data_IF_638191621508
#
_entry.id   IF_638191621508
#
_cell.length_a   1.000
_cell.length_b   1.000
_cell.length_c   1.000
_cell.angle_alpha   90.00
_cell.angle_beta   90.00
_cell.angle_gamma   90.00
#
_symmetry.space_group_name_H-M   'P 1'
#
loop_
_entity.id
_entity.type
_entity.pdbx_description
1 polymer ?
#
# COMPACT_ATOMS: atom_id res chain seq x y z
N UNK A 1 -33.80 11.67 -32.21
CA UNK A 1 -33.50 10.81 -32.50
C UNK A 1 -32.04 10.33 -32.82
N UNK A 2 -31.07 10.10 -31.89
CA UNK A 2 -29.97 10.00 -32.18
C UNK A 2 -29.12 9.31 -30.95
N UNK A 3 -29.39 7.78 -31.34
CA UNK A 3 -28.65 7.04 -30.06
C UNK A 3 -26.62 6.81 -30.31
N UNK A 4 -26.20 7.18 -29.52
CA UNK A 4 -25.15 7.05 -29.18
C UNK A 4 -24.18 5.32 -29.12
N UNK A 5 -24.42 4.72 -29.93
CA UNK A 5 -23.76 3.33 -29.82
C UNK A 5 -22.15 3.51 -28.41
N UNK A 6 -22.14 3.32 -28.08
CA UNK A 6 -20.93 3.26 -27.25
C UNK A 6 -20.24 1.53 -27.86
N UNK A 7 -18.86 1.66 -28.69
CA UNK A 7 -18.46 0.24 -29.32
C UNK A 7 -17.20 0.27 -28.31
N UNK A 8 -17.02 -0.84 -27.84
CA UNK A 8 -15.78 -1.15 -27.08
C UNK A 8 -15.13 -1.71 -27.88
N UNK A 9 -13.52 -1.08 -27.94
CA UNK A 9 -12.60 -1.42 -28.33
C UNK A 9 -12.39 -3.25 -28.22
N UNK A 10 -12.64 -4.48 -28.85
CA UNK A 10 -12.14 -5.42 -29.21
C UNK A 10 -10.59 -5.19 -28.92
N UNK A 11 -9.82 -5.87 -27.82
CA UNK A 11 -8.65 -6.56 -27.68
C UNK A 11 -7.45 -5.93 -28.77
N UNK A 12 -7.02 -5.07 -27.97
CA UNK A 12 -5.40 -4.37 -28.34
C UNK A 12 -4.30 -5.08 -28.40
N UNK A 13 -4.20 -5.72 -29.26
CA UNK A 13 -2.52 -6.84 -28.93
C UNK A 13 -1.47 -5.96 -29.00
N UNK A 14 -1.60 -6.28 -27.35
CA UNK A 14 0.07 -5.64 -27.25
C UNK A 14 1.53 -6.70 -27.88
N UNK A 15 1.52 -5.71 -28.71
CA UNK A 15 2.99 -6.32 -29.00
C UNK A 15 4.37 -5.92 -27.85
N UNK A 16 4.50 -7.52 -27.56
CA UNK A 16 5.64 -7.67 -26.19
C UNK A 16 6.75 -7.11 -26.83
N UNK A 17 7.25 -5.56 -26.80
CA UNK A 17 8.89 -5.16 -27.10
C UNK A 17 9.58 -5.92 -26.32
N UNK A 18 10.84 -6.62 -27.09
CA UNK A 18 11.56 -7.12 -26.47
C UNK A 18 12.17 -5.34 -25.83
N UNK A 19 11.87 -5.29 -24.49
CA UNK A 19 12.76 -4.26 -23.31
C UNK A 19 14.06 -4.91 -22.75
N UNK A 20 14.93 -4.83 -23.54
CA UNK A 20 15.97 -4.28 -22.95
C UNK A 20 16.06 -4.00 -21.29
N UNK A 21 16.62 -4.93 -20.39
CA UNK A 21 16.62 -4.80 -18.87
C UNK A 21 17.16 -3.27 -18.99
N UNK A 22 16.15 -2.49 -18.21
CA UNK A 22 16.61 -0.86 -17.68
C UNK A 22 17.91 -0.95 -16.87
N UNK A 23 19.06 -0.81 -17.38
CA UNK A 23 20.42 -0.28 -16.99
C UNK A 23 19.66 0.45 -16.13
N UNK A 24 19.99 -0.04 -14.41
CA UNK A 24 19.75 1.50 -13.73
C UNK A 24 21.32 2.30 -13.43
N UNK A 25 20.96 2.92 -14.27
CA UNK A 25 22.39 4.06 -14.01
C UNK A 25 22.07 4.74 -12.82
N UNK A 26 22.98 4.55 -11.97
CA UNK A 26 22.85 4.91 -10.76
C UNK A 26 22.48 6.41 -10.38
N UNK A 27 21.56 6.58 -10.51
CA UNK A 27 20.63 7.92 -10.45
C UNK A 27 21.47 8.44 -8.88
N UNK A 28 22.52 9.42 -9.16
CA UNK A 28 23.00 9.94 -7.94
C UNK A 28 22.09 10.91 -7.33
N UNK A 29 22.03 9.83 -5.99
CA UNK A 29 20.87 10.15 -4.94
C UNK A 29 20.42 11.34 -5.12
N UNK A 30 19.08 12.04 -5.65
CA UNK A 30 18.54 12.94 -5.68
C UNK A 30 18.74 13.72 -4.43
N UNK A 31 19.22 15.15 -4.11
CA UNK A 31 19.29 15.91 -3.38
C UNK A 31 17.80 15.79 -2.51
N UNK A 32 16.65 15.39 -3.08
CA UNK A 32 15.19 15.34 -2.97
C UNK A 32 14.91 14.34 -1.80
N UNK A 33 14.03 14.90 -1.06
CA UNK A 33 13.71 14.13 0.18
C UNK A 33 12.11 13.50 -0.21
N UNK A 34 11.69 13.86 -1.55
CA UNK A 34 10.52 12.83 -1.76
C UNK A 34 10.68 12.15 -2.77
N UNK A 35 10.30 10.78 -2.88
CA UNK A 35 10.01 10.16 -4.08
C UNK A 35 8.49 10.10 -4.57
N UNK A 36 8.57 10.22 -5.85
CA UNK A 36 7.39 10.30 -6.49
C UNK A 36 6.50 9.18 -7.14
N UNK A 37 7.73 8.05 -7.59
CA UNK A 37 7.04 6.62 -8.31
C UNK A 37 7.82 6.51 -9.48
N UNK A 38 7.61 6.05 -10.63
CA UNK A 38 7.87 6.25 -12.11
C UNK A 38 9.95 6.55 -12.33
N UNK A 39 9.31 7.98 -12.11
CA UNK A 39 10.96 8.60 -12.58
C UNK A 39 11.66 8.80 -11.36
N UNK A 40 11.19 8.85 -10.06
CA UNK A 40 12.01 8.99 -8.90
C UNK A 40 11.46 7.59 -8.00
N UNK A 41 11.31 6.50 -8.30
CA UNK A 41 11.23 5.52 -7.34
C UNK A 41 11.55 4.96 -6.32
N UNK A 42 10.79 4.58 -5.17
CA UNK A 42 11.52 4.29 -3.98
C UNK A 42 12.43 2.96 -3.89
N UNK A 43 12.02 1.86 -4.42
CA UNK A 43 12.68 0.79 -4.64
C UNK A 43 14.53 1.31 -4.37
N UNK A 44 15.27 1.95 -5.17
CA UNK A 44 16.30 1.84 -5.47
C UNK A 44 17.20 2.72 -4.11
N UNK A 45 16.26 3.68 -3.41
CA UNK A 45 16.48 4.38 -1.89
C UNK A 45 16.58 3.22 -0.46
N UNK A 46 15.40 2.25 -0.81
CA UNK A 46 15.49 1.19 0.35
C UNK A 46 16.21 0.15 -0.05
N UNK A 47 16.97 -0.04 -1.26
CA UNK A 47 18.08 -1.09 -1.54
C UNK A 47 19.38 -0.52 -1.23
N UNK A 48 19.89 1.18 -1.50
CA UNK A 48 20.80 1.32 -1.02
C UNK A 48 20.71 1.86 0.87
N UNK A 49 19.68 1.96 1.22
CA UNK A 49 19.66 2.22 2.94
C UNK A 49 19.56 0.42 3.41
N UNK A 50 18.98 -0.58 2.72
CA UNK A 50 19.48 -1.30 3.64
C UNK A 50 21.04 -2.58 3.11
N UNK A 51 21.67 -1.38 2.12
CA UNK A 51 22.79 -2.29 2.26
C UNK A 51 23.85 -1.39 3.17
N UNK A 52 23.54 -0.51 4.05
CA UNK A 52 24.26 -0.05 4.74
C UNK A 52 23.88 -0.22 6.25
N UNK A 53 22.33 -0.22 6.40
CA UNK A 53 21.98 -0.52 8.03
C UNK A 53 22.27 -1.79 8.33
N UNK A 54 22.39 -1.56 10.10
CA UNK A 54 22.12 -2.76 11.11
C UNK A 54 21.03 -3.09 11.52
N UNK A 55 19.71 -2.39 11.19
CA UNK A 55 18.79 -2.58 11.77
C UNK A 55 17.38 -1.59 10.46
N UNK A 56 16.46 -2.64 10.18
CA UNK A 56 15.65 -2.56 8.93
C UNK A 56 13.82 -2.76 9.85
N UNK A 57 13.36 -1.85 9.82
CA UNK A 57 11.93 -1.79 10.57
C UNK A 57 10.80 -1.44 9.25
N UNK A 58 9.68 -2.14 8.98
CA UNK A 58 9.55 -1.99 7.94
C UNK A 58 7.51 -2.46 8.24
N UNK A 59 6.39 -1.08 8.30
CA UNK A 59 5.18 -1.20 8.49
C UNK A 59 4.66 -0.98 7.53
N UNK A 60 3.71 -1.51 7.03
CA UNK A 60 3.02 -1.84 5.52
C UNK A 60 1.73 -1.98 5.51
N UNK A 61 0.62 -1.45 5.00
CA UNK A 61 -0.82 -1.84 5.19
C UNK A 61 -0.77 -3.35 4.72
N UNK A 62 -0.30 -3.77 3.48
CA UNK A 62 -0.36 -5.02 3.12
C UNK A 62 1.31 -5.05 2.25
N UNK A 63 1.41 -6.33 2.07
CA UNK A 63 2.66 -6.72 1.05
C UNK A 63 2.24 -8.00 -0.10
N UNK A 64 2.27 -8.00 -1.00
CA UNK A 64 2.12 -8.99 -2.05
C UNK A 64 3.56 -9.63 -2.65
N UNK A 65 3.57 -10.91 -2.82
CA UNK A 65 4.97 -11.06 -3.40
C UNK A 65 5.66 -10.67 -4.59
N UNK A 66 5.14 -10.16 -5.62
CA UNK A 66 5.87 -9.16 -6.06
C UNK A 66 7.02 -8.22 -6.02
N UNK A 67 6.62 -7.55 -5.05
CA UNK A 67 7.18 -6.50 -3.96
C UNK A 67 8.04 -7.23 -3.35
N UNK A 68 7.81 -8.08 -2.35
CA UNK A 68 9.14 -8.88 -1.99
C UNK A 68 9.58 -9.58 -2.71
N UNK A 69 9.70 -10.15 -3.84
CA UNK A 69 10.38 -10.62 -4.61
C UNK A 69 11.93 -9.31 -4.99
N UNK A 70 11.04 -8.22 -5.40
CA UNK A 70 12.21 -7.22 -5.90
C UNK A 70 13.31 -6.95 -4.62
N UNK A 71 12.65 -6.84 -3.16
CA UNK A 71 13.27 -7.01 -1.78
C UNK A 71 14.15 -7.96 -1.23
N UNK A 72 13.63 -9.07 -1.68
CA UNK A 72 14.38 -10.11 -1.47
C UNK A 72 15.88 -10.66 -1.45
N UNK A 73 16.45 -10.40 -2.71
CA UNK A 73 18.01 -10.89 -2.50
C UNK A 73 18.61 -9.61 -1.59
N UNK A 74 17.87 -8.17 -1.45
CA UNK A 74 19.38 -7.43 -0.60
C UNK A 74 18.24 -7.50 0.95
N UNK A 75 17.20 -7.99 1.47
CA UNK A 75 17.18 -8.63 2.58
C UNK A 75 18.18 -9.76 3.11
N UNK A 76 18.36 -10.81 2.21
CA UNK A 76 19.14 -11.67 2.17
C UNK A 76 20.31 -11.17 2.66
N UNK A 77 21.02 -10.54 1.69
CA UNK A 77 22.12 -9.70 2.11
C UNK A 77 22.38 -8.70 3.07
N UNK A 78 21.23 -8.59 3.84
CA UNK A 78 20.84 -7.71 5.18
C UNK A 78 21.11 -8.20 6.07
N UNK A 79 20.69 -9.67 6.18
CA UNK A 79 20.62 -10.68 7.30
C UNK A 79 21.46 -11.46 6.99
N UNK A 80 22.41 -11.28 6.07
CA UNK A 80 23.60 -12.45 6.33
C UNK A 80 24.82 -11.18 6.97
N UNK A 81 24.52 -9.97 7.04
CA UNK A 81 25.54 -9.17 7.59
C UNK A 81 25.14 -9.31 9.19
N UNK A 82 24.75 -9.99 9.59
CA UNK A 82 23.83 -9.83 11.15
C UNK A 82 22.98 -8.67 11.29
N UNK A 83 22.41 -8.01 9.79
CA UNK A 83 21.21 -7.13 10.22
C UNK A 83 19.99 -7.65 10.91
N UNK A 84 19.41 -7.02 11.62
CA UNK A 84 18.01 -6.83 11.81
C UNK A 84 16.59 -6.50 11.31
N UNK A 85 16.08 -7.19 11.08
CA UNK A 85 14.89 -7.17 10.19
C UNK A 85 13.47 -6.92 11.50
N UNK A 86 12.48 -6.14 11.30
CA UNK A 86 11.45 -6.43 11.40
C UNK A 86 10.20 -5.93 10.61
N UNK A 87 9.40 -6.93 10.58
CA UNK A 87 8.26 -6.53 9.44
C UNK A 87 6.58 -6.68 9.99
N UNK A 88 6.13 -5.41 9.95
CA UNK A 88 4.52 -5.24 9.94
C UNK A 88 3.89 -5.00 9.18
N UNK A 89 3.10 -6.07 8.73
CA UNK A 89 2.10 -6.32 7.79
C UNK A 89 0.28 -6.24 8.25
N UNK A 90 -0.57 -5.40 7.37
CA UNK A 90 -1.85 -5.44 8.23
C UNK A 90 -2.60 -6.74 7.31
N UNK A 91 -3.16 -7.04 8.03
CA UNK A 91 -4.64 -8.40 7.34
C UNK A 91 -5.90 -7.39 7.11
N UNK A 92 -5.76 -6.09 7.26
CA UNK A 92 -6.98 -5.08 6.66
C UNK A 92 -7.24 -6.02 5.27
N UNK A 93 -8.88 -5.95 4.84
CA UNK A 93 -9.23 -6.51 4.02
C UNK A 93 -8.61 -7.85 3.43
N UNK A 94 -8.02 -8.34 3.76
CA UNK A 94 -7.14 -9.76 3.85
C UNK A 94 -6.66 -9.39 2.23
N UNK A 95 -5.70 -8.07 2.00
CA UNK A 95 -5.25 -8.28 0.95
C UNK A 95 -3.77 -9.01 1.09
N UNK A 96 -3.27 -8.47 2.09
CA UNK A 96 -1.86 -8.84 1.95
C UNK A 96 -1.96 -10.39 1.94
N UNK A 97 -1.00 -10.67 1.02
CA UNK A 97 -0.91 -11.81 0.39
C UNK A 97 -0.10 -13.42 1.31
N UNK A 98 -0.54 -14.31 1.41
CA UNK A 98 0.25 -15.64 2.58
C UNK A 98 1.68 -15.75 1.80
N UNK A 99 1.51 -15.58 0.31
CA UNK A 99 3.02 -16.04 -0.10
C UNK A 99 3.76 -14.92 0.05
N UNK A 100 3.64 -14.11 0.12
CA UNK A 100 4.65 -13.30 0.74
C UNK A 100 4.71 -12.72 2.25
N UNK A 101 4.01 -13.19 3.13
CA UNK A 101 4.31 -13.78 4.24
C UNK A 101 5.03 -15.06 4.32
N UNK A 102 4.78 -16.21 4.01
CA UNK A 102 5.96 -17.16 3.68
C UNK A 102 7.10 -16.74 3.18
N UNK A 103 7.15 -16.10 2.25
CA UNK A 103 8.75 -15.45 1.63
C UNK A 103 9.67 -14.75 2.95
N UNK A 104 8.60 -13.99 3.71
CA UNK A 104 9.52 -13.47 4.64
C UNK A 104 9.76 -14.21 5.95
N UNK A 105 8.91 -15.22 5.99
CA UNK A 105 9.29 -16.72 6.98
C UNK A 105 10.77 -16.89 6.74
N UNK A 106 10.53 -17.61 4.77
CA UNK A 106 11.84 -17.95 4.42
C UNK A 106 13.25 -17.46 4.52
N UNK A 107 13.48 -16.55 5.14
CA UNK A 107 14.70 -15.57 5.54
C UNK A 107 15.03 -15.91 6.41
N UNK A 108 16.56 -16.40 6.19
CA UNK A 108 17.47 -16.56 7.26
C UNK A 108 17.95 -15.44 8.36
N UNK A 109 18.45 -15.90 9.49
CA UNK A 109 18.79 -14.33 10.21
C UNK A 109 18.07 -13.79 11.18
N UNK A 110 18.22 -12.74 11.61
CA UNK A 110 17.31 -12.14 12.65
C UNK A 110 16.07 -11.41 12.47
N UNK A 111 15.03 -11.65 12.37
CA UNK A 111 14.06 -11.44 11.76
C UNK A 111 13.08 -11.67 12.60
N UNK A 112 12.22 -10.75 12.45
CA UNK A 112 10.82 -10.43 13.49
C UNK A 112 9.37 -9.68 12.54
N UNK A 113 8.87 -11.37 12.46
CA UNK A 113 7.62 -10.98 11.16
C UNK A 113 6.23 -10.79 12.02
N UNK A 114 5.45 -9.86 11.80
CA UNK A 114 4.34 -9.66 12.72
C UNK A 114 3.46 -9.36 11.25
N UNK A 115 1.97 -9.47 11.69
CA UNK A 115 0.75 -9.00 10.92
C UNK A 115 -0.20 -8.04 12.56
N UNK A 116 -0.38 -7.05 11.61
CA UNK A 116 -1.56 -6.14 12.71
C UNK A 116 -2.76 -6.75 12.28
N UNK A 117 -3.61 -7.22 13.30
CA UNK A 117 -4.60 -7.85 13.05
C UNK A 117 -5.88 -6.93 13.49
N UNK A 118 -6.27 -6.37 12.36
CA UNK A 118 -7.81 -5.26 12.16
C UNK A 118 -9.01 -6.00 12.44
N UNK A 119 -9.33 -5.58 13.50
CA UNK A 119 -10.77 -5.73 14.29
C UNK A 119 -11.49 -4.88 13.24
N UNK A 120 -12.95 -5.05 13.29
CA UNK A 120 -14.20 -4.33 12.47
C UNK A 120 -13.93 -2.85 12.81
N UNK A 121 -13.53 -2.30 13.28
CA UNK A 121 -13.30 -0.58 13.72
C UNK A 121 -12.07 0.08 13.57
N UNK A 122 -11.10 -0.93 13.11
CA UNK A 122 -9.93 -0.26 13.55
C UNK A 122 -9.23 -0.76 11.64
N UNK A 123 -8.87 0.32 10.94
CA UNK A 123 -7.99 0.21 9.61
C UNK A 123 -6.69 -0.07 9.79
N UNK A 124 -5.51 -0.57 9.28
CA UNK A 124 -4.13 -0.15 9.30
C UNK A 124 -3.84 -0.47 7.84
N UNK A 125 -3.47 0.85 7.78
CA UNK A 125 -2.77 1.77 6.81
C UNK A 125 -1.83 2.67 6.24
N UNK A 126 -0.60 2.19 7.55
CA UNK A 126 0.66 2.27 7.70
C UNK A 126 1.35 2.07 6.26
N UNK A 127 2.43 3.39 5.71
CA UNK A 127 3.94 2.33 4.97
C UNK A 127 4.71 3.63 5.35
N UNK A 128 5.55 2.71 5.98
CA UNK A 128 6.68 3.50 6.48
C UNK A 128 7.91 2.40 6.72
N UNK A 129 9.03 2.98 6.08
CA UNK A 129 10.68 1.79 6.00
C UNK A 129 11.61 2.67 6.95
N UNK A 130 11.62 2.39 7.85
CA UNK A 130 12.67 2.94 8.69
C UNK A 130 14.12 1.80 8.85
N UNK A 131 15.70 2.46 8.77
CA UNK A 131 16.77 2.06 8.92
C UNK A 131 17.73 3.03 9.35
N UNK A 132 18.48 1.94 10.44
CA UNK A 132 19.63 2.71 11.39
C UNK A 132 20.66 2.05 11.11
N UNK A 133 21.49 3.32 10.92
CA UNK A 133 23.28 2.85 10.22
C UNK A 133 24.10 2.79 11.70
N UNK A 134 25.61 2.15 10.84
CA UNK A 134 26.26 1.87 12.17
C UNK A 134 26.43 2.86 12.88
N UNK A 135 26.69 3.93 12.50
CA UNK A 135 27.32 5.38 13.14
C UNK A 135 25.74 6.14 13.78
N UNK A 136 25.09 5.07 14.18
CA UNK A 136 23.92 6.10 15.23
C UNK A 136 22.66 6.79 14.25
N UNK A 137 23.35 7.19 13.31
CA UNK A 137 22.28 8.11 11.79
C UNK A 137 21.06 7.24 11.37
N UNK A 138 19.95 7.60 10.69
CA UNK A 138 19.14 6.43 10.40
C UNK A 138 18.22 7.10 9.48
N UNK A 139 17.49 6.94 8.74
CA UNK A 139 16.86 7.46 7.54
C UNK A 139 15.10 6.34 7.93
N UNK A 140 14.00 7.50 7.65
CA UNK A 140 12.78 6.83 7.63
C UNK A 140 11.96 7.60 6.08
N UNK A 141 11.32 6.61 5.62
CA UNK A 141 10.15 6.73 4.47
C UNK A 141 8.97 6.72 4.90
N UNK A 142 7.94 8.08 5.06
CA UNK A 142 6.56 7.51 5.15
C UNK A 142 6.21 7.97 3.60
N UNK A 143 4.74 7.38 3.54
CA UNK A 143 3.98 8.18 2.12
C UNK A 143 3.33 6.81 1.59
N UNK A 144 3.46 6.57 0.52
CA UNK A 144 2.15 6.27 0.00
C UNK A 144 2.34 4.46 -0.28
N UNK A 145 3.33 3.94 -0.65
CA UNK A 145 4.34 2.86 -1.04
C UNK A 145 3.89 1.46 0.10
N UNK A 146 2.96 0.93 -0.42
CA UNK A 146 3.26 -0.90 -0.18
C UNK A 146 3.92 -1.47 -0.69
N UNK A 147 4.20 -2.89 0.27
CA UNK A 147 5.17 -3.73 -0.46
C UNK A 147 4.34 -4.72 -1.68
N UNK A 148 4.34 -3.92 -3.03
CA UNK A 148 4.33 -4.01 -4.44
C UNK A 148 5.12 -3.99 -5.30
N UNK A 149 5.09 -4.68 -6.36
CA UNK A 149 5.86 -4.30 -7.85
C UNK A 149 5.56 -2.46 -8.31
N UNK A 150 4.30 -2.51 -8.03
CA UNK A 150 3.66 -1.34 -8.87
C UNK A 150 3.56 0.01 -7.66
N UNK A 151 3.86 -0.13 -6.27
CA UNK A 151 4.17 0.60 -5.45
C UNK A 151 5.54 0.98 -5.24
N UNK A 152 6.37 0.08 -4.99
CA UNK A 152 8.02 0.13 -5.09
C UNK A 152 8.64 0.82 -6.83
N UNK A 153 8.03 0.34 -7.50
CA UNK A 153 8.84 0.86 -9.02
C UNK A 153 8.44 1.37 -9.77
N UNK A 154 6.90 1.11 -10.13
CA UNK A 154 6.48 1.40 -11.35
C UNK A 154 5.24 2.60 -11.64
N UNK A 155 4.31 2.84 -10.26
CA UNK A 155 3.10 3.48 -9.78
C UNK A 155 3.76 4.82 -9.65
N UNK A 156 2.59 5.50 -9.22
CA UNK A 156 2.86 6.76 -8.83
C UNK A 156 2.54 6.97 -7.44
N UNK A 157 3.65 7.37 -6.76
CA UNK A 157 3.39 7.49 -5.04
C UNK A 157 4.55 8.01 -4.57
N UNK A 158 4.10 8.54 -3.28
CA UNK A 158 5.10 9.70 -2.46
C UNK A 158 5.07 9.39 -1.47
N UNK A 159 6.79 9.44 -1.30
CA UNK A 159 7.61 8.71 0.33
C UNK A 159 8.23 9.94 0.29
N UNK A 160 8.52 10.28 1.68
CA UNK A 160 9.14 11.66 2.06
C UNK A 160 10.11 11.04 3.16
N UNK A 161 11.25 10.99 2.75
CA UNK A 161 12.88 10.76 3.27
C UNK A 161 13.01 11.82 4.75
N UNK A 162 12.60 11.02 6.07
CA UNK A 162 13.35 12.08 7.37
C UNK A 162 14.20 11.39 7.29
N UNK A 163 15.34 12.25 7.46
CA UNK A 163 17.05 11.75 8.00
C UNK A 163 17.54 12.27 9.23
N UNK A 164 18.01 11.53 10.07
CA UNK A 164 18.21 11.79 11.42
C UNK A 164 18.96 12.75 11.70
N UNK A 165 19.71 12.93 10.66
CA UNK A 165 21.03 14.25 11.12
C UNK A 165 20.75 15.74 10.89
N UNK A 166 19.12 15.53 10.25
CA UNK A 166 18.73 16.87 10.16
C UNK A 166 17.46 17.03 10.64
N UNK A 167 16.76 15.87 11.13
CA UNK A 167 15.48 16.18 11.97
C UNK A 167 15.13 14.71 12.63
N UNK A 168 16.19 15.25 13.69
CA UNK A 168 16.49 14.03 14.59
C UNK A 168 14.77 13.73 15.46
N UNK A 169 14.10 14.66 15.97
CA UNK A 169 12.96 14.58 16.81
C UNK A 169 12.31 13.34 15.88
N UNK A 170 12.01 14.07 14.69
CA UNK A 170 11.25 13.79 13.71
C UNK A 170 11.53 12.10 13.33
N UNK A 171 12.42 11.74 13.20
CA UNK A 171 13.01 10.29 12.86
C UNK A 171 12.48 9.59 14.71
N UNK A 172 13.22 9.94 15.64
CA UNK A 172 13.19 8.98 16.68
C UNK A 172 11.45 9.20 16.65
N UNK A 173 10.55 10.11 16.56
CA UNK A 173 9.02 9.81 16.64
C UNK A 173 8.52 8.66 15.51
N UNK A 174 9.28 9.01 14.31
CA UNK A 174 8.55 7.95 13.74
C UNK A 174 8.90 6.24 14.06
N UNK A 175 10.33 6.22 14.82
CA UNK A 175 10.66 5.16 14.98
C UNK A 175 9.97 4.85 16.56
N UNK A 176 10.03 5.42 17.32
CA UNK A 176 8.97 5.13 18.75
C UNK A 176 7.51 4.74 18.35
N UNK A 177 7.15 5.53 17.38
CA UNK A 177 5.79 5.24 16.99
C UNK A 177 5.82 3.37 16.06
N UNK A 178 6.75 3.28 15.44
CA UNK A 178 6.86 1.78 15.09
C UNK A 178 7.07 0.82 16.35
N UNK A 179 7.77 0.98 16.92
CA UNK A 179 7.80 -0.13 18.24
C UNK A 179 6.49 0.00 19.16
N UNK A 180 5.72 0.93 19.04
CA UNK A 180 4.54 0.52 19.88
C UNK A 180 3.49 -0.26 19.50
N UNK A 181 3.63 0.47 17.86
CA UNK A 181 2.58 -0.43 17.33
C UNK A 181 3.05 -1.89 17.03
N UNK A 182 4.35 -1.95 16.82
CA UNK A 182 4.96 -3.25 16.62
C UNK A 182 5.02 -4.22 17.99
N UNK A 183 5.04 -3.84 19.62
CA UNK A 183 4.59 -4.63 20.36
C UNK A 183 3.01 -4.33 20.97
N UNK A 184 2.17 -3.73 20.12
CA UNK A 184 0.83 -3.96 20.25
C UNK A 184 0.30 -5.10 20.48
N UNK A 185 -1.11 -5.61 21.03
CA UNK A 185 -1.43 -6.79 21.52
C UNK A 185 -2.00 -7.37 20.26
N UNK A 186 -2.49 -6.55 19.19
CA UNK A 186 -3.19 -6.67 17.98
C UNK A 186 -2.03 -7.11 17.14
N UNK A 187 -0.61 -6.93 17.13
CA UNK A 187 0.71 -7.36 16.06
C UNK A 187 1.39 -8.13 16.75
N UNK A 188 0.61 -9.77 15.56
CA UNK A 188 0.64 -11.23 16.24
C UNK A 188 1.63 -11.51 15.28
N UNK A 189 2.50 -12.59 15.95
CA UNK A 189 3.43 -13.33 15.18
C UNK A 189 3.00 -14.44 14.38
N UNK A 190 3.58 -14.59 13.08
CA UNK A 190 3.42 -15.06 12.03
C UNK A 190 4.35 -16.37 12.02
N UNK A 191 3.83 -17.35 11.74
CA UNK A 191 3.93 -18.90 11.50
C UNK A 191 3.24 -19.76 10.44
N UNK A 192 3.35 -20.67 9.86
CA UNK A 192 3.15 -21.34 9.27
C UNK A 192 1.67 -21.79 9.80
N UNK A 193 1.05 -21.83 10.32
CA UNK A 193 0.04 -22.06 11.33
C UNK A 193 -1.17 -21.35 11.12
N UNK A 194 -0.59 -19.88 11.09
CA UNK A 194 -1.17 -18.65 11.02
C UNK A 194 -1.79 -18.09 10.05
N UNK A 195 -0.43 -18.39 8.97
CA UNK A 195 -0.53 -17.99 7.20
C UNK A 195 -1.54 -19.15 6.68
N UNK A 196 -1.68 -20.74 7.44
CA UNK A 196 -2.44 -21.65 6.73
C UNK A 196 -3.91 -21.02 7.38
N UNK A 197 -4.61 -20.64 8.71
CA UNK A 197 -5.51 -20.13 9.46
C UNK A 197 -6.12 -19.05 8.06
N UNK A 198 -4.80 -17.86 8.29
CA UNK A 198 -5.69 -16.72 6.87
C UNK A 198 -5.86 -17.23 6.15
N UNK A 199 -5.00 -17.59 5.53
CA UNK A 199 -5.37 -18.44 4.09
C UNK A 199 -6.95 -18.89 3.68
N UNK A 200 -7.06 -19.80 4.71
CA UNK A 200 -8.81 -20.60 4.81
C UNK A 200 -9.81 -19.07 5.14
N UNK A 201 -9.21 -17.96 5.73
CA UNK A 201 -10.75 -17.00 5.68
C UNK A 201 -10.60 -16.34 4.26
N UNK A 202 -9.60 -15.68 3.99
CA UNK A 202 -9.59 -15.32 2.32
C UNK A 202 -10.72 -15.86 1.52
N UNK A 203 -11.74 -14.53 1.10
CA UNK A 203 -12.57 -15.02 0.10
C UNK A 203 -11.91 -16.03 -0.96
N UNK A 204 -12.54 -17.52 -1.80
CA UNK A 204 -11.80 -17.89 -2.83
C UNK A 204 -11.74 -16.94 -4.11
N UNK A 205 -12.60 -15.76 -4.33
CA UNK A 205 -12.90 -14.82 -5.18
C UNK A 205 -12.22 -13.82 -4.85
N UNK A 206 -10.73 -13.79 -4.06
CA UNK A 206 -10.14 -12.65 -4.05
C UNK A 206 -9.54 -12.32 -5.73
N UNK A 207 -10.21 -11.14 -6.17
CA UNK A 207 -9.72 -10.71 -7.24
C UNK A 207 -8.51 -10.45 -7.52
N UNK A 208 -7.47 -11.48 -8.05
CA UNK A 208 -6.11 -10.82 -8.58
C UNK A 208 -5.76 -9.54 -9.01
N UNK A 209 -5.98 -8.62 -7.73
CA UNK A 209 -5.34 -7.36 -7.90
C UNK A 209 -4.34 -7.33 -9.57
N UNK A 210 -4.86 -7.12 -10.48
CA UNK A 210 -3.77 -6.78 -11.16
C UNK A 210 -2.79 -5.49 -10.94
N UNK A 211 -1.38 -6.09 -11.00
CA UNK A 211 -0.36 -5.55 -10.26
C UNK A 211 -0.42 -3.79 -11.15
N UNK A 212 -1.38 -3.29 -11.70
CA UNK A 212 -1.27 -1.86 -12.07
C UNK A 212 -1.68 -1.21 -11.91
N UNK A 213 -2.50 -1.18 -10.84
CA UNK A 213 -3.69 -0.44 -9.89
C UNK A 213 -3.92 -1.16 -8.68
N UNK A 214 -3.00 -0.85 -7.31
CA UNK A 214 -3.89 -1.64 -6.44
C UNK A 214 -5.20 0.10 -6.34
N UNK A 215 -6.44 -0.12 -6.58
CA UNK A 215 -7.70 0.58 -6.16
C UNK A 215 -7.40 0.68 -4.93
N UNK A 216 -7.72 1.60 -4.26
CA UNK A 216 -7.85 1.74 -2.82
C UNK A 216 -9.43 0.49 -2.56
N UNK A 217 -9.41 -0.50 -2.39
CA UNK A 217 -10.06 -1.22 -2.65
C UNK A 217 -11.14 -0.55 -1.73
N UNK A 218 -12.52 -1.34 -2.58
CA UNK A 218 -13.59 -0.63 -2.03
C UNK A 218 -13.58 -1.04 -1.07
N UNK A 219 -14.43 0.03 0.01
CA UNK A 219 -14.95 -0.48 1.65
C UNK A 219 -15.71 -1.06 1.52
N UNK A 220 -16.04 -2.04 2.17
CA UNK A 220 -17.30 -3.03 2.19
C UNK A 220 -18.51 -2.27 1.96
N UNK A 221 -19.46 -2.81 0.68
CA UNK A 221 -20.23 -1.89 -0.11
C UNK A 221 -20.93 -0.70 1.01
N UNK A 222 -20.35 0.16 0.64
CA UNK A 222 -20.77 1.53 1.24
C UNK A 222 -22.14 1.80 1.25
N UNK A 223 -22.65 0.89 2.07
CA UNK A 223 -24.10 1.78 2.44
C UNK A 223 -24.64 3.31 2.18
N UNK A 224 -25.58 4.18 1.53
CA UNK A 224 -25.20 5.65 1.81
C UNK A 224 -25.48 5.86 3.38
N UNK A 225 -25.44 6.72 3.89
CA UNK A 225 -25.38 7.77 5.10
C UNK A 225 -27.26 8.30 5.07
N UNK A 226 -27.83 8.20 6.21
CA UNK A 226 -29.00 8.93 5.91
C UNK A 226 -29.47 10.27 5.35
N UNK A 227 -28.16 10.81 5.59
CA UNK A 227 -28.15 12.37 4.16
C UNK A 227 -27.92 11.69 2.98
N UNK A 228 -27.17 10.99 2.26
CA UNK A 228 -27.02 10.34 1.36
C UNK A 228 -28.09 9.79 0.41
N UNK A 229 -29.37 9.01 1.73
CA UNK A 229 -30.53 8.34 1.05
C UNK A 229 -31.16 9.45 1.02
N UNK A 230 -31.54 10.26 1.54
CA UNK A 230 -32.38 11.83 1.39
C UNK A 230 -32.05 12.68 -0.26
N UNK A 231 -30.85 12.63 0.10
CA UNK A 231 -30.45 13.17 -1.21
C UNK A 231 -30.42 12.53 -2.36
N UNK A 232 -30.51 10.71 -2.96
CA UNK A 232 -30.56 9.70 -3.50
C UNK A 232 -32.02 9.59 -3.82
N UNK A 233 -32.64 9.68 -2.77
CA UNK A 233 -34.52 10.01 -3.50
C UNK A 233 -35.06 10.76 -3.52
N UNK A 234 -34.42 12.43 -3.34
CA UNK A 234 -35.04 13.83 -4.25
C UNK A 234 -34.60 13.48 -5.02
N UNK A 235 -32.99 13.22 -6.05
CA UNK A 235 -32.93 13.18 -7.17
C UNK A 235 -34.10 12.27 -8.29
N UNK A 236 -34.10 10.66 -7.52
CA UNK A 236 -35.11 9.71 -7.81
C UNK A 236 -36.57 10.76 -7.99
N UNK A 237 -37.03 11.21 -7.49
CA UNK A 237 -38.35 12.28 -7.32
C UNK A 237 -38.47 13.64 -8.60
N UNK A 238 -37.16 13.51 -8.53
CA UNK A 238 -36.14 14.98 -9.66
C UNK A 238 -37.05 14.26 -10.87
N UNK A 239 -36.05 13.65 -11.05
CA UNK A 239 -36.18 12.85 -12.38
C UNK A 239 -37.55 11.78 -12.92
N UNK A 240 -38.59 11.79 -11.77
CA UNK A 240 -39.76 11.22 -12.02
C UNK A 240 -40.39 12.22 -12.07
N UNK A 241 -40.63 13.44 -11.96
CA UNK A 241 -41.48 14.61 -12.21
C UNK A 241 -40.53 15.27 -13.46
N UNK A 242 -39.70 14.39 -14.29
CA UNK A 242 -39.31 14.90 -15.62
C UNK A 242 -38.58 15.77 -15.69
N UNK A 243 -37.47 16.13 -14.80
CA UNK A 243 -36.33 17.06 -14.91
C UNK A 243 -34.91 16.24 -15.24
N UNK A 244 -34.46 16.96 -15.88
CA UNK A 244 -33.21 16.17 -16.72
C UNK A 244 -32.06 16.69 -15.87
N UNK A 245 -32.42 17.70 -14.79
CA UNK A 245 -31.23 17.93 -13.89
C UNK A 245 -31.88 18.02 -12.40
N UNK A 246 -30.88 17.72 -11.55
CA UNK A 246 -31.06 18.22 -9.85
C UNK A 246 -29.37 18.75 -9.47
N UNK A 247 -29.76 20.26 -8.86
CA UNK A 247 -28.66 20.83 -8.19
C UNK A 247 -28.79 19.49 -6.56
N UNK A 248 -27.21 18.71 -5.45
CA UNK A 248 -27.61 18.58 -4.17
C UNK A 248 -26.27 19.41 -3.76
N UNK A 249 -26.67 19.88 -2.96
CA UNK A 249 -25.33 20.69 -1.93
C UNK A 249 -25.50 20.18 -0.49
N UNK A 250 -24.44 19.56 -0.26
CA UNK A 250 -23.72 19.36 0.80
C UNK A 250 -22.93 19.52 1.28
N UNK A 251 -22.33 19.71 2.50
CA UNK A 251 -20.97 20.47 3.57
C UNK A 251 -20.43 19.29 3.10
N UNK A 252 -18.68 20.10 2.87
CA UNK A 252 -17.76 19.15 2.96
C UNK A 252 -17.36 18.34 3.93
N UNK A 253 -17.06 17.25 3.57
CA UNK A 253 -17.32 15.96 4.08
C UNK A 253 -18.00 15.03 4.09
N UNK A 254 -19.12 15.27 3.59
CA UNK A 254 -20.53 14.27 3.47
C UNK A 254 -20.50 13.60 2.73
N UNK A 255 -19.11 13.14 1.58
CA UNK A 255 -18.87 11.97 0.93
C UNK A 255 -19.86 12.50 -0.58
N UNK A 256 -20.03 14.13 -1.27
CA UNK A 256 -20.40 13.75 -2.16
C UNK A 256 -20.22 13.34 -3.27
N UNK A 257 -18.74 12.48 -3.31
CA UNK A 257 -17.92 11.58 -4.65
C UNK A 257 -19.23 10.52 -4.04
N UNK A 258 -19.24 9.68 -2.97
CA UNK A 258 -20.26 8.59 -2.78
C UNK A 258 -21.60 9.26 -3.49
N UNK A 259 -22.43 9.84 -3.13
CA UNK A 259 -23.11 10.00 -3.27
C UNK A 259 -23.81 9.87 -4.91
N UNK A 260 -22.62 10.78 -5.92
CA UNK A 260 -22.64 10.55 -7.23
C UNK A 260 -22.21 9.06 -8.01
N UNK A 261 -21.57 8.25 -7.12
CA UNK A 261 -21.38 6.84 -6.99
C UNK A 261 -22.52 6.40 -7.23
N UNK A 262 -23.47 6.16 -6.05
CA UNK A 262 -24.83 5.90 -5.37
C UNK A 262 -25.62 5.88 -7.05
N UNK A 263 -25.94 7.11 -7.00
CA UNK A 263 -26.72 7.80 -8.51
C UNK A 263 -26.53 7.17 -9.17
N UNK A 264 -24.99 7.16 -9.98
CA UNK A 264 -25.12 6.36 -11.08
C UNK A 264 -25.34 4.73 -11.19
N UNK A 265 -25.73 4.15 -10.23
CA UNK A 265 -25.34 2.95 -9.54
C UNK A 265 -27.29 2.21 -9.28
N UNK A 266 -28.71 3.62 -9.73
CA UNK A 266 -29.59 3.43 -10.05
C UNK A 266 -29.92 3.30 -11.42
#
# INVERSE_FOLDING_TARGET
RGGVRYVLPTRANYLVRDSQAPQYQSLAASDTNLSTGRENPLLPRLVADLGRAVEADIAVAFALPSGVQLLMPHLKDFLARDGKLRVLAGDYLNVTDPVALSMFLDLEGRRDIRVFQTQQSLSFHLKTYIFRFPDGTGRAYVGSSNISRSALQDGVEWNYRVVSSSAACDFEDISNQFRALFGHDQAVDVDEDWIDTYRRRRPKDTVTVPEIVAPELPAEAFEPHSIQEEALEALVRTRAAGNTAGLVVLATGLGKTWLSAFDTAQ
#
